data_IF_245274437635
#
_entry.id   IF_245274437635
#
_cell.length_a   1.000
_cell.length_b   1.000
_cell.length_c   1.000
_cell.angle_alpha   90.00
_cell.angle_beta   90.00
_cell.angle_gamma   90.00
#
_symmetry.space_group_name_H-M   'P 1'
#
loop_
_entity.id
_entity.type
_entity.pdbx_description
1 polymer ?
#
# COMPACT_ATOMS: atom_id res chain seq x y z
N UNK A 1 1.32 -5.04 -1.49
CA UNK A 1 1.96 -5.52 -0.30
C UNK A 1 1.13 -6.58 0.49
N UNK A 2 -0.16 -5.77 0.76
CA UNK A 2 -1.01 -6.59 1.31
C UNK A 2 -1.88 -7.90 1.06
N UNK A 3 -1.68 -8.37 -0.44
CA UNK A 3 -1.33 -9.95 -0.99
C UNK A 3 -0.78 -11.13 -0.51
N UNK A 4 0.38 -10.58 -0.36
CA UNK A 4 1.27 -11.40 0.31
C UNK A 4 1.05 -12.25 1.44
N UNK A 5 0.44 -11.30 2.08
CA UNK A 5 0.15 -11.97 3.58
C UNK A 5 -0.75 -13.20 3.61
N UNK A 6 -1.86 -12.76 2.60
CA UNK A 6 -3.01 -13.49 2.10
C UNK A 6 -2.56 -14.94 1.52
N UNK A 7 -1.78 -14.75 1.16
CA UNK A 7 -0.73 -16.00 -0.03
C UNK A 7 0.18 -16.97 0.80
N UNK A 8 0.51 -16.52 2.01
CA UNK A 8 1.68 -16.83 3.10
C UNK A 8 0.62 -17.67 4.18
N UNK A 9 -0.35 -17.01 4.51
CA UNK A 9 -1.20 -17.45 5.08
C UNK A 9 -2.37 -18.87 4.45
N UNK A 10 -2.68 -18.07 2.99
CA UNK A 10 -3.40 -19.76 2.60
C UNK A 10 -2.43 -20.70 2.09
N UNK A 11 -0.97 -20.70 2.01
CA UNK A 11 -0.38 -21.80 1.83
C UNK A 11 0.14 -22.42 2.92
N UNK A 12 0.33 -21.69 4.06
CA UNK A 12 0.11 -22.61 5.49
C UNK A 12 -1.06 -22.95 6.15
N UNK A 13 -1.96 -22.78 6.06
CA UNK A 13 -3.34 -23.63 5.78
C UNK A 13 -3.73 -24.31 5.22
N UNK A 14 -3.09 -24.60 3.97
CA UNK A 14 -3.22 -25.14 2.76
C UNK A 14 -2.11 -26.39 3.34
N UNK A 15 -3.01 -28.16 2.98
CA UNK A 15 -1.91 -29.35 3.92
C UNK A 15 -0.61 -29.85 2.80
N UNK A 16 0.04 -28.35 2.35
CA UNK A 16 0.86 -29.01 0.59
C UNK A 16 2.17 -29.23 1.60
N UNK A 17 2.34 -28.47 2.62
CA UNK A 17 3.99 -28.93 3.26
C UNK A 17 3.63 -29.56 4.82
N UNK A 18 5.12 -29.77 5.42
CA UNK A 18 4.97 -30.52 6.81
C UNK A 18 3.91 -29.40 7.60
N UNK A 19 3.42 -29.64 8.81
CA UNK A 19 2.94 -28.94 9.50
C UNK A 19 4.01 -28.30 10.40
N UNK A 20 5.47 -28.32 10.85
CA UNK A 20 6.44 -27.49 10.87
C UNK A 20 6.36 -26.67 10.47
N UNK A 21 6.61 -26.28 8.56
CA UNK A 21 6.56 -25.49 7.98
C UNK A 21 5.89 -24.62 7.72
N UNK A 22 4.60 -25.36 8.18
CA UNK A 22 3.56 -24.35 8.64
C UNK A 22 3.53 -23.25 9.44
N UNK A 23 3.96 -24.08 10.47
CA UNK A 23 4.31 -23.05 12.11
C UNK A 23 5.28 -21.84 11.68
N UNK A 24 6.65 -22.13 11.25
CA UNK A 24 7.02 -20.86 10.56
C UNK A 24 6.74 -20.27 9.43
N UNK A 25 5.65 -20.30 8.56
CA UNK A 25 5.26 -19.57 7.80
C UNK A 25 4.36 -18.63 8.90
N UNK A 26 3.44 -19.53 9.94
CA UNK A 26 2.78 -18.31 10.71
C UNK A 26 3.56 -17.36 11.64
N UNK A 27 4.87 -17.69 12.15
CA UNK A 27 5.89 -16.92 12.93
C UNK A 27 6.30 -15.86 11.92
N UNK A 28 6.57 -16.41 10.78
CA UNK A 28 6.81 -15.16 9.76
C UNK A 28 5.85 -14.42 9.79
N UNK A 29 4.56 -14.31 9.32
CA UNK A 29 3.36 -14.07 9.54
C UNK A 29 3.08 -12.77 10.67
N UNK A 30 3.61 -13.28 11.81
CA UNK A 30 3.25 -12.36 13.17
C UNK A 30 4.73 -11.38 13.34
N UNK A 31 5.60 -11.60 12.47
CA UNK A 31 6.95 -11.16 12.80
C UNK A 31 6.81 -9.87 11.74
N UNK A 32 6.91 -8.44 12.18
CA UNK A 32 7.10 -7.67 11.83
C UNK A 32 8.05 -7.15 11.37
N UNK A 33 7.42 -6.85 9.84
CA UNK A 33 8.32 -6.52 8.42
C UNK A 33 9.07 -5.13 8.38
N UNK A 34 10.26 -5.51 8.72
CA UNK A 34 12.14 -4.47 8.71
C UNK A 34 12.39 -4.81 7.16
N UNK A 35 12.76 -3.50 6.26
CA UNK A 35 13.90 -3.42 5.30
C UNK A 35 15.44 -3.55 6.11
N UNK A 36 15.57 -3.71 7.53
CA UNK A 36 16.96 -3.61 7.82
C UNK A 36 17.02 -4.93 8.22
N UNK A 37 18.53 -5.51 7.46
CA UNK A 37 18.98 -7.02 7.57
C UNK A 37 19.83 -7.01 8.96
N UNK A 38 20.29 -5.72 9.85
CA UNK A 38 20.56 -5.76 11.20
C UNK A 38 19.54 -5.47 12.36
N UNK A 39 19.98 -5.83 13.55
CA UNK A 39 19.25 -5.72 14.78
C UNK A 39 19.08 -4.62 14.86
N UNK A 40 18.51 -3.40 15.20
CA UNK A 40 17.61 -2.29 15.47
C UNK A 40 18.51 -2.17 16.41
N UNK A 41 19.18 -0.76 16.91
CA UNK A 41 20.65 -0.91 18.27
C UNK A 41 20.12 -0.84 19.21
N UNK A 42 18.74 -0.67 19.67
CA UNK A 42 17.53 -1.02 20.93
C UNK A 42 17.23 -2.00 21.09
N UNK A 43 16.67 -3.25 21.46
CA UNK A 43 15.92 -4.31 21.90
C UNK A 43 16.12 -4.70 20.76
N UNK A 44 16.79 -5.16 20.03
CA UNK A 44 16.57 -6.02 19.11
C UNK A 44 15.35 -5.76 17.77
N UNK A 45 14.87 -4.56 18.03
CA UNK A 45 13.39 -4.31 17.19
C UNK A 45 14.31 -3.60 15.89
N UNK A 46 13.51 -3.72 14.94
CA UNK A 46 14.08 -3.39 13.70
C UNK A 46 14.10 -1.64 13.67
N UNK A 47 14.83 -1.09 13.67
CA UNK A 47 14.76 0.21 14.04
C UNK A 47 14.31 1.39 12.71
N UNK A 48 13.92 0.94 11.87
CA UNK A 48 13.13 1.37 10.48
C UNK A 48 11.78 0.75 10.65
N UNK A 49 10.92 1.14 10.41
CA UNK A 49 9.51 1.18 9.14
C UNK A 49 9.07 1.87 8.39
N UNK A 50 8.82 0.99 7.29
CA UNK A 50 8.91 1.45 5.58
C UNK A 50 7.65 2.17 5.89
N UNK A 51 6.49 1.58 6.43
CA UNK A 51 5.16 2.34 6.63
C UNK A 51 5.26 3.60 7.35
N UNK A 52 6.00 4.15 8.06
CA UNK A 52 6.66 5.56 9.20
C UNK A 52 6.91 6.51 7.56
N UNK A 53 7.52 5.73 6.55
CA UNK A 53 8.17 7.12 5.42
C UNK A 53 7.15 6.64 4.34
N UNK A 54 6.62 5.50 3.86
CA UNK A 54 5.70 4.95 2.51
C UNK A 54 4.03 5.62 3.00
N UNK A 55 4.13 5.47 4.51
CA UNK A 55 2.10 5.07 4.54
C UNK A 55 2.25 3.89 4.41
N UNK A 56 0.83 3.65 5.56
CA UNK A 56 -0.01 2.11 5.50
C UNK A 56 -0.28 1.36 3.95
N UNK A 57 0.41 0.36 4.28
CA UNK A 57 0.34 -0.50 3.06
C UNK A 57 -1.05 -0.53 2.38
N UNK A 58 -2.37 -1.02 3.14
CA UNK A 58 -3.15 -1.17 2.91
C UNK A 58 -4.15 0.19 1.97
N UNK A 59 -3.71 1.59 2.38
CA UNK A 59 -4.18 2.71 1.85
C UNK A 59 -3.18 3.00 0.58
N UNK A 60 -1.86 2.78 0.45
CA UNK A 60 -0.74 2.74 -0.67
C UNK A 60 -1.20 1.39 -1.81
N UNK A 61 -1.99 0.53 -1.61
CA UNK A 61 -2.11 -0.45 -2.53
C UNK A 61 -3.25 0.10 -2.99
N UNK A 62 -4.70 0.53 -2.48
CA UNK A 62 -5.63 1.51 -2.51
C UNK A 62 -5.60 1.91 -3.85
N UNK A 63 -4.81 2.98 -3.40
CA UNK A 63 -4.37 4.25 -4.64
C UNK A 63 -3.66 3.73 -5.25
N UNK A 64 -2.64 2.86 -5.42
CA UNK A 64 -2.14 1.99 -6.32
C UNK A 64 -3.14 1.89 -7.55
N UNK A 65 -4.01 0.98 -7.06
CA UNK A 65 -5.02 0.00 -7.87
C UNK A 65 -6.10 1.63 -8.82
N UNK A 66 -6.43 1.89 -7.79
CA UNK A 66 -7.36 2.61 -8.65
C UNK A 66 -6.31 4.26 -9.36
N UNK A 67 -5.71 4.56 -9.29
CA UNK A 67 -4.94 4.93 -10.45
C UNK A 67 -4.50 3.94 -11.55
N UNK A 68 -3.91 3.09 -11.43
CA UNK A 68 -3.01 2.55 -11.88
C UNK A 68 -4.23 1.59 -13.06
N UNK A 69 -5.05 1.07 -12.47
CA UNK A 69 -6.51 0.00 -13.19
C UNK A 69 -7.14 1.45 -13.94
N UNK A 70 -7.81 2.05 -13.25
CA UNK A 70 -8.56 2.82 -13.77
C UNK A 70 -8.25 4.62 -13.99
N UNK A 71 -7.06 4.85 -13.63
CA UNK A 71 -6.64 6.46 -14.18
C UNK A 71 -7.42 7.72 -13.46
N UNK A 72 -7.88 7.16 -12.07
CA UNK A 72 -8.97 7.74 -11.38
C UNK A 72 -8.05 9.39 -10.98
N UNK A 73 -8.72 10.50 -10.86
CA UNK A 73 -8.28 11.72 -10.03
C UNK A 73 -8.23 11.90 -8.93
N UNK A 74 -7.03 12.08 -7.91
CA UNK A 74 -6.94 12.22 -6.33
C UNK A 74 -8.26 12.34 -5.71
N UNK A 75 -8.93 13.00 -5.86
CA UNK A 75 -10.40 13.92 -5.05
C UNK A 75 -11.01 12.52 -5.17
N UNK A 76 -11.12 12.06 -6.29
CA UNK A 76 -11.93 10.78 -6.27
C UNK A 76 -11.31 9.46 -5.69
N UNK A 77 -10.34 9.58 -5.68
CA UNK A 77 -9.80 8.34 -4.80
C UNK A 77 -9.65 8.40 -3.14
N UNK A 78 -9.44 9.75 -2.69
CA UNK A 78 -9.51 10.32 -1.33
C UNK A 78 -11.30 9.97 -1.14
N UNK A 79 -12.10 10.08 -1.67
CA UNK A 79 -13.74 9.86 -1.53
C UNK A 79 -13.87 8.46 -1.40
N UNK A 80 -13.58 7.60 -2.01
CA UNK A 80 -13.95 5.98 -2.41
C UNK A 80 -12.59 5.80 -1.21
N UNK A 81 -11.51 5.91 -0.55
CA UNK A 81 -10.94 5.35 0.41
C UNK A 81 -11.45 6.07 1.49
N UNK A 82 -11.92 7.21 1.67
CA UNK A 82 -12.38 7.16 3.27
C UNK A 82 -13.92 6.78 3.35
N UNK A 83 -14.78 7.13 2.34
CA UNK A 83 -16.23 6.24 2.46
C UNK A 83 -15.83 4.47 3.03
N UNK A 84 -14.40 3.92 2.35
CA UNK A 84 -14.23 2.67 2.72
C UNK A 84 -13.39 2.63 4.27
N UNK A 85 -12.49 3.65 5.01
CA UNK A 85 -11.73 3.52 5.76
C UNK A 85 -12.22 4.08 6.80
N UNK A 86 -13.34 5.45 6.75
CA UNK A 86 -13.68 6.26 8.00
C UNK A 86 -14.19 5.49 9.03
N UNK A 87 -14.45 4.50 9.00
CA UNK A 87 -15.10 3.55 10.01
C UNK A 87 -15.01 2.06 10.14
N UNK A 88 -14.01 1.66 10.78
CA UNK A 88 -13.57 -0.06 10.83
C UNK A 88 -14.87 -0.65 11.25
N UNK A 89 -15.77 -0.04 11.85
CA UNK A 89 -17.31 -0.88 12.26
C UNK A 89 -18.32 -1.67 10.58
N UNK A 90 -17.74 -0.55 9.99
CA UNK A 90 -18.23 -1.05 8.44
C UNK A 90 -17.80 -1.34 7.48
N UNK A 91 -18.46 -2.21 6.68
CA UNK A 91 -17.88 -3.29 5.79
C UNK A 91 -17.85 -4.37 5.90
N UNK A 92 -16.76 -5.28 5.29
CA UNK A 92 -16.30 -6.68 5.38
C UNK A 92 -14.64 -6.18 5.67
N UNK A 93 -14.24 -6.98 6.42
CA UNK A 93 -12.69 -7.12 6.68
C UNK A 93 -12.10 -9.00 6.10
N UNK A 94 -11.27 -8.84 5.56
CA UNK A 94 -11.15 -10.20 4.95
C UNK A 94 -10.45 -10.47 6.80
N UNK A 95 -9.45 -11.76 6.54
CA UNK A 95 -9.08 -12.26 8.26
C UNK A 95 -8.31 -11.39 8.57
N UNK A 96 -8.61 -10.86 9.28
CA UNK A 96 -7.74 -9.28 9.90
C UNK A 96 -8.69 -9.39 10.78
N UNK A 97 -7.87 -9.78 12.01
CA UNK A 97 -8.03 -9.56 13.73
C UNK A 97 -8.60 -7.96 14.21
N UNK A 98 -9.29 -7.83 14.86
CA UNK A 98 -10.09 -6.59 14.81
C UNK A 98 -9.09 -5.36 16.07
N UNK A 99 -7.84 -6.11 16.27
CA UNK A 99 -6.52 -5.02 16.28
C UNK A 99 -5.95 -4.68 15.54
N UNK A 100 -5.88 -5.16 14.33
CA UNK A 100 -4.98 -4.94 13.15
C UNK A 100 -6.09 -3.93 12.21
N UNK A 101 -7.20 -3.76 12.41
CA UNK A 101 -7.97 -2.87 11.92
C UNK A 101 -8.15 -1.48 11.88
N UNK A 102 -7.72 -0.75 11.38
CA UNK A 102 -7.40 0.85 10.91
C UNK A 102 -8.86 1.79 10.51
N UNK A 103 -8.87 2.51 10.92
CA UNK A 103 -9.87 4.08 10.33
C UNK A 103 -8.56 4.70 10.34
N UNK A 104 -9.21 5.41 9.13
CA UNK A 104 -8.14 7.12 8.62
C UNK A 104 -9.55 7.95 8.61
N UNK A 105 -9.34 9.13 8.70
CA UNK A 105 -9.54 10.49 8.72
C UNK A 105 -9.25 10.90 7.11
N UNK A 106 -9.86 12.33 6.47
CA UNK A 106 -10.28 12.33 5.32
C UNK A 106 -8.52 13.04 5.05
N UNK A 107 -7.97 13.44 6.29
CA UNK A 107 -6.66 14.11 6.56
C UNK A 107 -5.37 13.38 6.31
N UNK A 108 -5.84 12.45 6.93
CA UNK A 108 -4.82 11.56 6.76
C UNK A 108 -4.48 10.91 5.57
N UNK A 109 -5.91 10.38 4.36
CA UNK A 109 -5.58 9.64 3.69
C UNK A 109 -5.34 10.76 2.82
N UNK A 110 -5.32 11.92 2.47
CA UNK A 110 -4.42 13.05 1.91
C UNK A 110 -3.51 13.64 2.22
N UNK A 111 -2.87 13.27 3.06
CA UNK A 111 -1.23 13.49 3.29
C UNK A 111 -0.79 12.33 2.79
N UNK A 112 -1.42 10.79 3.18
CA UNK A 112 -0.33 9.83 2.55
C UNK A 112 -0.55 9.43 0.65
N UNK A 113 -1.82 10.06 0.44
CA UNK A 113 -2.17 10.17 -1.27
C UNK A 113 -1.16 10.97 -2.06
N UNK A 114 -0.58 11.89 -0.96
CA UNK A 114 0.01 13.14 -1.31
C UNK A 114 1.69 12.51 -1.47
N UNK A 115 1.91 11.82 -0.46
CA UNK A 115 3.11 10.70 -0.11
C UNK A 115 3.06 10.17 -1.62
N UNK A 116 2.20 8.76 -1.75
CA UNK A 116 1.94 8.13 -3.22
C UNK A 116 2.40 8.99 -4.08
N UNK A 117 1.33 10.05 -4.46
CA UNK A 117 1.69 10.97 -6.25
C UNK A 117 3.05 11.18 -6.15
N UNK A 118 3.78 11.86 -5.31
CA UNK A 118 5.03 12.51 -5.46
C UNK A 118 5.82 11.10 -5.57
N UNK A 119 6.01 9.89 -4.80
CA UNK A 119 6.78 9.02 -4.78
C UNK A 119 6.72 8.66 -6.39
N UNK A 120 5.11 8.06 -6.43
CA UNK A 120 4.71 7.28 -7.92
C UNK A 120 4.96 7.89 -9.08
N UNK A 121 4.81 9.09 -9.30
CA UNK A 121 4.87 10.05 -10.62
C UNK A 121 6.21 10.71 -10.80
N UNK A 122 6.96 11.45 -9.66
CA UNK A 122 8.35 11.68 -9.66
C UNK A 122 9.62 11.04 -9.10
N UNK A 123 9.59 10.26 -8.22
CA UNK A 123 10.50 10.05 -7.49
C UNK A 123 10.79 8.50 -7.76
N UNK A 124 9.94 7.72 -8.25
CA UNK A 124 9.90 5.99 -8.40
C UNK A 124 9.85 5.53 -9.98
N UNK A 125 9.65 6.23 -10.79
CA UNK A 125 9.43 5.99 -12.36
C UNK A 125 10.81 5.09 -12.72
N UNK A 126 12.14 6.09 -12.69
CA UNK A 126 13.30 5.51 -13.01
C UNK A 126 13.76 4.19 -12.70
N UNK A 127 12.93 4.12 -11.49
CA UNK A 127 13.63 2.67 -10.91
C UNK A 127 13.19 1.25 -11.53
N UNK A 128 11.78 1.78 -12.24
CA UNK A 128 10.86 0.86 -12.39
C UNK A 128 11.32 0.77 -14.43
N UNK A 129 11.65 1.62 -15.34
CA UNK A 129 12.35 1.55 -16.42
C UNK A 129 13.82 0.12 -16.38
N UNK A 130 14.12 0.20 -15.26
CA UNK A 130 15.22 -1.36 -15.42
C UNK A 130 14.82 -2.52 -15.08
N UNK A 131 13.57 -2.51 -14.25
CA UNK A 131 12.74 -4.10 -13.91
C UNK A 131 13.25 -5.26 -14.46
N UNK A 132 13.77 -6.07 -13.27
CA UNK A 132 14.27 -7.72 -13.77
C UNK A 132 12.39 -7.91 -14.51
N UNK A 133 12.70 -9.24 -14.91
CA UNK A 133 11.75 -10.08 -15.89
C UNK A 133 11.01 -10.40 -14.62
N UNK A 134 9.34 -10.70 -14.62
CA UNK A 134 8.83 -11.37 -13.67
C UNK A 134 6.97 -11.49 -13.85
N UNK A 135 6.34 -12.24 -13.85
CA UNK A 135 4.73 -12.47 -14.17
C UNK A 135 4.26 -11.17 -13.38
N UNK A 136 2.86 -11.02 -14.64
CA UNK A 136 1.86 -10.44 -14.08
C UNK A 136 1.03 -11.21 -13.16
N UNK A 137 0.79 -10.39 -11.81
CA UNK A 137 0.09 -11.23 -11.51
C UNK A 137 -1.05 -10.14 -10.71
N UNK A 138 -2.63 -10.76 -10.58
CA UNK A 138 -3.93 -9.70 -10.37
C UNK A 138 -4.52 -9.22 -11.58
N UNK A 139 -5.79 -8.41 -11.76
CA UNK A 139 -6.27 -7.60 -12.98
C UNK A 139 -6.11 -6.18 -12.37
N UNK A 140 -5.29 -5.83 -11.06
CA UNK A 140 -4.95 -4.02 -10.65
C UNK A 140 -3.93 -4.14 -11.84
N UNK A 141 -2.91 -4.64 -12.48
CA UNK A 141 -1.82 -4.54 -13.34
C UNK A 141 -0.82 -4.86 -12.83
N UNK A 142 0.14 -4.74 -13.42
CA UNK A 142 2.12 -4.64 -12.93
C UNK A 142 2.68 -3.52 -13.47
N UNK A 143 3.32 -3.19 -13.22
CA UNK A 143 4.41 -1.69 -13.11
C UNK A 143 5.56 -2.36 -13.99
N UNK A 144 5.89 -2.83 -14.91
CA UNK A 144 6.52 -3.17 -16.02
C UNK A 144 6.24 -2.30 -16.88
N UNK A 145 7.74 -1.96 -17.29
CA UNK A 145 7.36 -0.36 -18.42
C UNK A 145 7.45 -1.52 -19.73
N UNK A 146 7.45 -2.88 -19.96
CA UNK A 146 7.17 -3.36 -21.06
C UNK A 146 5.51 -3.95 -21.09
N UNK A 147 5.01 -3.64 -20.33
CA UNK A 147 3.59 -3.89 -20.07
C UNK A 147 2.53 -2.70 -19.92
N UNK A 148 2.03 -3.14 -18.86
CA UNK A 148 0.73 -2.26 -18.25
C UNK A 148 0.85 -0.77 -17.98
N UNK A 149 2.46 -0.46 -17.33
CA UNK A 149 2.41 1.38 -17.16
C UNK A 149 3.93 1.66 -17.57
N UNK A 150 3.87 2.48 -18.60
CA UNK A 150 4.53 2.87 -19.52
C UNK A 150 4.83 4.73 -19.14
N UNK A 151 5.67 4.90 -18.86
CA UNK A 151 5.60 6.07 -18.06
C UNK A 151 7.12 7.16 -18.15
N UNK A 152 7.66 8.36 -18.73
CA UNK A 152 8.89 8.90 -18.81
C UNK A 152 9.14 8.67 -17.16
N UNK A 153 10.79 8.32 -17.30
CA UNK A 153 11.39 8.35 -15.80
C UNK A 153 11.56 9.89 -14.94
N UNK A 154 11.42 10.79 -15.95
CA UNK A 154 11.57 12.18 -15.72
C UNK A 154 10.57 13.21 -15.14
N UNK A 155 9.38 12.59 -15.38
CA UNK A 155 8.02 13.01 -15.40
C UNK A 155 7.47 13.79 -13.87
N UNK A 156 6.51 14.67 -13.70
CA UNK A 156 6.55 15.48 -12.52
C UNK A 156 5.25 14.87 -12.17
N UNK A 157 5.04 15.46 -10.47
CA UNK A 157 3.78 14.70 -10.51
C UNK A 157 2.87 16.32 -9.67
N UNK A 158 2.96 17.73 -10.33
CA UNK A 158 2.53 18.77 -10.12
C UNK A 158 1.14 18.82 -10.42
N UNK A 159 0.51 18.28 -10.98
CA UNK A 159 -0.88 18.21 -11.71
C UNK A 159 -1.43 17.35 -10.64
N UNK A 160 -0.88 16.41 -10.35
CA UNK A 160 -1.66 15.47 -9.40
C UNK A 160 -1.69 15.89 -7.86
N UNK A 161 -0.94 16.28 -7.25
CA UNK A 161 -0.91 17.12 -6.24
C UNK A 161 -1.98 18.72 -6.39
N UNK A 162 -1.67 19.40 -7.15
CA UNK A 162 -3.13 19.98 -7.80
C UNK A 162 -4.14 19.81 -7.16
N UNK A 163 -4.42 18.48 -7.90
CA UNK A 163 -5.88 18.06 -7.79
C UNK A 163 -6.24 17.53 -6.12
N UNK A 164 -5.04 17.20 -5.66
CA UNK A 164 -4.97 16.84 -4.24
C UNK A 164 -5.06 18.19 -3.01
N UNK A 165 -4.75 19.19 -3.83
CA UNK A 165 -5.83 20.79 -2.77
C UNK A 165 -7.31 20.79 -2.57
N UNK A 166 -7.79 20.30 -3.30
CA UNK A 166 -9.54 19.57 -3.63
C UNK A 166 -9.87 19.05 -2.40
N UNK A 167 -9.15 18.37 -1.40
CA UNK A 167 -9.26 16.85 -0.82
C UNK A 167 -9.20 17.80 0.17
N UNK A 168 -10.57 17.76 1.56
CA UNK A 168 -10.62 18.44 2.28
C UNK A 168 -8.93 18.14 3.62
N UNK A 169 -8.81 18.97 4.67
CA UNK A 169 -7.76 18.63 5.35
C UNK A 169 -7.84 18.02 6.42
N UNK A 170 -9.35 18.21 6.74
CA UNK A 170 -9.86 17.38 7.72
C UNK A 170 -11.75 16.99 7.70
N UNK A 171 -12.06 16.11 8.44
CA UNK A 171 -13.17 15.44 8.86
C UNK A 171 -14.26 16.80 8.43
N UNK A 172 -14.19 18.01 9.11
CA UNK A 172 -14.82 18.95 9.62
C UNK A 172 -14.78 20.23 9.01
N UNK A 173 -14.90 19.98 8.03
CA UNK A 173 -14.47 20.96 7.16
C UNK A 173 -16.47 21.36 6.84
N UNK A 174 -16.98 21.54 7.48
CA UNK A 174 -18.58 22.32 7.61
C UNK A 174 -18.06 23.79 6.39
N UNK A 175 -19.55 23.62 5.36
CA UNK A 175 -18.98 24.39 4.44
C UNK A 175 -19.10 26.33 5.18
#
# INVERSE_FOLDING_TARGET
>A
KTLIQHLIRWVACSILFSQETSEILFDILETEISPELIPGRENHLPAQKTEAIVGPYELQDFHNFYITRFGYLPAKIAFMAYCTWKDKARGLWPDIPEEKRHAYAIGEIRHWLSVYLLRFFKHSQFKRSCLPNGPKVGSGGSLSPRSDYRAPSDSEATVWLENVKEIPERDDDEP
#
